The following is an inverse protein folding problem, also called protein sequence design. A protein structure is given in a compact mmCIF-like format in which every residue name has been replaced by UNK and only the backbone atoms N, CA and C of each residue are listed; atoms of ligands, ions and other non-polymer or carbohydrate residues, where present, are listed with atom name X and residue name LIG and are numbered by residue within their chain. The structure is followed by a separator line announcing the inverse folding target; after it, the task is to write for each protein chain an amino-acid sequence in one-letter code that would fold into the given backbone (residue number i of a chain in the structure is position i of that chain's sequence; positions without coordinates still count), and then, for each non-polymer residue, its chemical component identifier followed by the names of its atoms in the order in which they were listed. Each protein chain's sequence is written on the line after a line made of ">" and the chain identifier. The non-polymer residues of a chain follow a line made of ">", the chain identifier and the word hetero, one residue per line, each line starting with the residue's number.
data_IF_297731732995
#
_entry.id   IF_297731732995
#
_cell.length_a   1.000
_cell.length_b   1.000
_cell.length_c   1.000
_cell.angle_alpha   90.00
_cell.angle_beta   90.00
_cell.angle_gamma   90.00
#
_symmetry.space_group_name_H-M   'P 1'
#
loop_
_entity.id
_entity.type
_entity.pdbx_description
1 polymer ?
#
# COMPACT_ATOMS: atom_id res chain seq x y z
N UNK A 1 21.80 -6.54 -3.50
CA UNK A 1 20.41 -6.15 -2.99
C UNK A 1 19.72 -7.69 -3.47
N UNK A 2 19.28 -8.44 -2.62
CA UNK A 2 18.64 -9.36 -2.44
C UNK A 2 17.18 -8.81 -3.16
N UNK A 3 17.25 -10.18 -3.69
CA UNK A 3 15.58 -9.97 -4.84
C UNK A 3 14.52 -10.36 -4.38
N UNK A 4 13.59 -8.97 -4.36
CA UNK A 4 12.18 -9.26 -3.13
C UNK A 4 11.82 -11.18 -3.99
N UNK A 5 11.32 -11.95 -3.03
CA UNK A 5 10.15 -12.68 -3.67
C UNK A 5 8.58 -11.95 -3.97
N UNK A 6 8.34 -11.77 -5.03
CA UNK A 6 6.69 -11.47 -5.35
C UNK A 6 5.66 -12.78 -5.46
N UNK A 7 5.04 -12.27 -5.11
CA UNK A 7 3.56 -13.28 -4.82
C UNK A 7 2.78 -13.05 -6.16
N UNK A 8 1.35 -13.90 -6.26
CA UNK A 8 1.19 -13.88 -7.40
C UNK A 8 0.67 -12.80 -8.21
N UNK A 9 0.35 -11.95 -7.60
CA UNK A 9 -0.12 -10.35 -7.93
C UNK A 9 1.28 -9.34 -8.83
N UNK A 10 2.28 -10.05 -8.39
CA UNK A 10 3.08 -9.08 -9.06
C UNK A 10 3.89 -8.26 -7.68
N UNK A 11 3.04 -8.12 -6.69
CA UNK A 11 3.80 -7.16 -5.52
C UNK A 11 5.08 -7.70 -4.50
N UNK A 12 5.84 -7.41 -4.64
CA UNK A 12 7.09 -7.60 -3.92
C UNK A 12 6.89 -7.59 -2.33
N UNK A 13 7.59 -8.60 -1.71
CA UNK A 13 7.19 -9.41 -0.30
C UNK A 13 8.35 -8.48 0.35
N UNK A 14 8.09 -7.43 0.93
CA UNK A 14 8.74 -6.72 1.72
C UNK A 14 9.26 -7.22 3.20
N UNK A 15 10.35 -7.22 4.15
CA UNK A 15 10.86 -7.74 4.90
C UNK A 15 9.73 -6.82 6.02
N UNK A 16 9.62 -7.70 7.42
CA UNK A 16 9.03 -6.45 8.83
C UNK A 16 9.90 -5.55 8.98
N UNK A 17 9.11 -4.14 8.93
CA UNK A 17 9.74 -2.80 9.05
C UNK A 17 9.98 -2.84 8.18
N UNK A 18 10.42 -2.71 6.80
CA UNK A 18 10.71 -2.39 5.15
C UNK A 18 9.40 -1.55 4.91
N UNK A 19 9.90 0.09 4.74
CA UNK A 19 8.86 0.97 4.26
C UNK A 19 8.17 0.54 2.79
N UNK A 20 9.08 -0.06 1.85
CA UNK A 20 7.60 -0.56 0.87
C UNK A 20 6.55 -1.13 1.38
N UNK A 21 6.37 -2.25 2.54
CA UNK A 21 5.07 -2.07 2.91
C UNK A 21 4.36 -1.43 2.98
N UNK A 22 4.32 -0.21 3.03
CA UNK A 22 3.70 1.43 3.71
C UNK A 22 3.19 1.85 2.33
N UNK A 23 4.07 1.70 1.06
CA UNK A 23 4.17 2.16 -0.57
C UNK A 23 3.25 0.49 -1.22
N UNK A 24 3.29 -0.49 -0.61
CA UNK A 24 2.74 -1.50 -1.63
C UNK A 24 0.83 -1.47 -0.38
N UNK A 25 0.71 -0.92 0.36
CA UNK A 25 -0.43 -0.57 0.59
C UNK A 25 -0.98 0.64 0.65
N UNK A 26 -0.38 1.56 0.19
CA UNK A 26 -1.05 3.08 -0.32
C UNK A 26 -1.45 2.80 -1.86
N UNK A 27 -0.94 1.96 -2.76
CA UNK A 27 -0.83 1.68 -3.77
C UNK A 27 -2.26 0.60 -4.22
N UNK A 28 -2.34 -0.04 -3.00
CA UNK A 28 -3.06 -1.35 -2.89
C UNK A 28 -4.91 -0.44 -3.12
N UNK A 29 -4.50 0.63 -2.06
CA UNK A 29 -6.30 0.94 -1.83
C UNK A 29 -6.46 2.05 -3.30
N UNK A 30 -5.19 2.68 -3.98
CA UNK A 30 -5.66 3.19 -4.95
C UNK A 30 -6.11 2.53 -6.14
N UNK A 31 -5.64 1.26 -6.52
CA UNK A 31 -6.01 0.19 -7.35
C UNK A 31 -7.57 -0.71 -7.07
N UNK A 32 -7.83 -0.87 -5.74
CA UNK A 32 -8.65 -1.77 -5.36
C UNK A 32 -9.65 -0.94 -5.31
N UNK A 33 -10.88 -1.34 -6.12
CA UNK A 33 -12.33 -0.26 -5.84
C UNK A 33 -12.75 -0.52 -4.61
N UNK A 34 -12.47 -1.30 -3.67
CA UNK A 34 -13.44 -1.81 -2.42
C UNK A 34 -11.99 -1.80 -1.76
N UNK A 35 -11.17 -1.29 -1.28
CA UNK A 35 -9.62 -1.68 -0.73
C UNK A 35 -9.87 -1.39 1.01
N UNK A 36 -10.92 -2.65 1.52
CA UNK A 36 -11.16 -3.23 2.38
C UNK A 36 -9.83 -3.82 3.01
N UNK A 37 -9.84 -4.00 4.56
CA UNK A 37 -8.27 -4.43 5.27
C UNK A 37 -7.95 -5.82 4.71
N UNK A 38 -9.07 -6.60 4.40
CA UNK A 38 -9.01 -7.81 4.14
C UNK A 38 -8.25 -8.10 2.42
N UNK A 39 -9.36 -7.13 1.53
CA UNK A 39 -8.75 -6.96 0.06
C UNK A 39 -6.99 -6.50 -0.34
N UNK A 40 -6.99 -5.63 1.07
CA UNK A 40 -5.39 -4.80 1.07
C UNK A 40 -4.78 -6.09 1.25
N UNK A 41 -4.83 -6.62 2.49
CA UNK A 41 -4.03 -7.89 2.97
C UNK A 41 -3.50 -8.82 1.89
N UNK A 42 -5.02 -9.62 1.56
CA UNK A 42 -4.95 -10.61 0.02
C UNK A 42 -4.11 -10.34 -0.90
N UNK A 43 -4.07 -8.98 -1.41
CA UNK A 43 -3.34 -8.38 -2.37
C UNK A 43 -2.33 -7.98 -2.15
N UNK A 44 -1.65 -7.65 -1.40
CA UNK A 44 -0.20 -7.53 -0.87
C UNK A 44 0.48 -8.54 -0.30
N UNK A 45 -0.09 -9.19 0.15
CA UNK A 45 0.72 -10.59 1.30
C UNK A 45 1.18 -9.82 2.52
N UNK A 46 0.31 -8.86 3.17
CA UNK A 46 0.46 -8.06 4.47
C UNK A 46 -0.25 -8.69 5.13
N UNK A 47 0.27 -8.77 6.43
CA UNK A 47 -1.18 -8.87 7.66
C UNK A 47 -1.95 -7.82 7.59
N UNK A 48 -3.18 -8.62 7.56
CA UNK A 48 -4.58 -7.85 7.53
C UNK A 48 -4.28 -6.72 9.19
N UNK A 49 -4.20 -7.16 10.50
CA UNK A 49 -4.12 -6.61 11.77
C UNK A 49 -2.79 -5.47 11.55
N UNK A 50 -1.69 -4.90 10.43
CA UNK A 50 -1.19 -4.18 10.12
C UNK A 50 -1.75 -2.87 9.32
N UNK A 51 -2.89 -3.66 8.75
CA UNK A 51 -3.01 -2.50 7.48
C UNK A 51 -3.73 -0.59 8.37
N UNK A 52 -4.26 -0.79 9.31
CA UNK A 52 -4.73 0.34 9.80
C UNK A 52 -3.58 1.04 10.98
N UNK A 53 -2.29 0.44 10.76
CA UNK A 53 -1.01 0.91 11.33
C UNK A 53 -0.27 1.91 10.16
N UNK A 54 -0.66 0.84 9.10
CA UNK A 54 0.34 1.64 7.88
C UNK A 54 -0.40 2.27 7.61
N UNK A 55 -1.92 2.77 6.98
CA UNK A 55 -3.00 4.01 6.82
C UNK A 55 -2.11 5.23 8.09
N UNK A 56 -2.38 4.96 8.95
CA UNK A 56 -2.04 5.92 9.98
C UNK A 56 -0.54 6.42 9.76
N UNK A 57 0.49 5.34 9.15
CA UNK A 57 1.63 6.15 9.38
C UNK A 57 1.46 7.10 8.01
N UNK A 58 0.99 6.54 7.14
CA UNK A 58 1.27 7.41 5.56
C UNK A 58 0.07 8.54 5.97
N UNK A 59 -0.97 8.35 6.89
CA UNK A 59 -1.45 9.73 7.15
C UNK A 59 -0.45 10.74 7.67
N UNK A 60 -0.17 10.16 9.05
CA UNK A 60 0.72 11.05 10.12
C UNK A 60 2.68 11.62 9.27
N UNK A 61 3.35 10.69 8.97
CA UNK A 61 4.34 10.47 8.36
C UNK A 61 4.57 11.53 6.82
N UNK A 62 4.01 10.76 5.88
CA UNK A 62 3.68 11.15 4.82
C UNK A 62 2.59 12.23 3.74
N UNK A 63 1.56 13.10 5.02
CA UNK A 63 0.85 13.61 5.14
C UNK A 63 -0.14 13.49 3.81
N UNK A 64 -0.54 11.84 3.78
CA UNK A 64 -1.97 11.74 2.92
C UNK A 64 -3.34 12.05 3.66
N UNK A 65 -4.24 11.47 3.12
CA UNK A 65 -6.00 11.93 3.81
C UNK A 65 -6.53 10.63 3.07
N UNK A 66 -6.26 9.61 3.72
CA UNK A 66 -6.54 8.28 3.61
C UNK A 66 -7.84 8.30 4.51
N UNK A 67 -8.75 7.88 3.98
CA UNK A 67 -10.17 7.91 5.21
C UNK A 67 -11.10 6.49 5.26
N UNK A 68 -11.47 6.16 6.63
CA UNK A 68 -12.44 4.76 6.38
C UNK A 68 -13.63 4.73 6.07
N UNK A 69 -14.34 5.06 4.85
CA UNK A 69 -15.68 5.08 4.82
C UNK A 69 -16.31 3.24 4.83
N UNK A 70 -17.26 3.42 5.66
CA UNK A 70 -17.50 2.04 6.15
C UNK A 70 -16.40 0.80 6.42
N UNK A 71 -16.06 -0.18 5.57
CA UNK A 71 -15.35 -1.36 5.57
C UNK A 71 -14.02 -0.87 4.31
N UNK A 72 -14.15 0.24 3.73
CA UNK A 72 -12.97 0.02 2.47
C UNK A 72 -12.03 1.89 3.04
N UNK A 73 -10.90 1.51 2.80
CA UNK A 73 -9.98 2.72 3.01
C UNK A 73 -10.25 3.73 1.22
N UNK A 74 -10.44 5.22 1.36
CA UNK A 74 -9.91 5.93 0.10
C UNK A 74 -9.18 6.66 0.22
N UNK A 75 -8.23 7.30 -0.62
CA UNK A 75 -7.54 8.16 -0.49
C UNK A 75 -8.14 9.20 -1.06
N UNK A 76 -7.90 10.20 -0.50
CA UNK A 76 -8.80 11.53 -0.88
C UNK A 76 -7.25 12.47 -1.42
N UNK A 77 -6.55 12.69 -0.31
CA UNK A 77 -5.43 13.39 -0.75
C UNK A 77 -3.86 12.46 -0.30
N UNK A 78 -3.07 12.57 -1.20
CA UNK A 78 -1.68 12.10 -1.66
C UNK A 78 -0.58 12.58 -0.72
N UNK A 79 -1.12 13.87 -0.15
CA UNK A 79 -0.17 14.71 0.52
C UNK A 79 0.92 15.43 -0.44
N UNK A 80 2.06 16.41 0.03
CA UNK A 80 3.13 16.61 -0.78
C UNK A 80 4.01 16.48 -1.28
N UNK A 81 4.14 14.97 -0.14
CA UNK A 81 5.87 14.52 -0.13
C UNK A 81 5.96 13.10 -1.59
N UNK A 82 4.57 12.55 -1.73
CA UNK A 82 4.12 11.35 -2.75
C UNK A 82 3.75 11.74 -3.98
N UNK A 83 4.83 11.50 -5.09
CA UNK A 83 4.65 11.27 -6.10
C UNK A 83 3.32 10.32 -6.55
N UNK A 84 1.91 10.13 -7.13
CA UNK A 84 1.18 9.28 -7.04
C UNK A 84 1.58 7.81 -8.21
N UNK A 85 1.96 8.62 -9.20
CA UNK A 85 2.78 7.70 -10.11
C UNK A 85 3.90 7.24 -10.14
N UNK A 86 4.46 7.41 -8.94
CA UNK A 86 6.20 6.83 -8.48
C UNK A 86 5.66 5.91 -7.56
N UNK A 87 4.67 5.81 -6.34
CA UNK A 87 4.20 4.96 -5.50
C UNK A 87 3.32 3.59 -6.78
N UNK A 88 2.95 4.01 -7.28
CA UNK A 88 2.19 2.86 -8.39
C UNK A 88 2.99 1.79 -9.17
N UNK A 89 4.37 2.44 -9.11
CA UNK A 89 4.98 1.26 -9.18
C UNK A 89 5.72 0.49 -8.40
N UNK A 90 5.55 0.22 -7.22
CA UNK A 90 5.68 -0.52 -5.92
C UNK A 90 4.60 -1.80 -6.37
N UNK A 91 3.64 -1.54 -7.04
CA UNK A 91 2.58 -2.83 -7.00
C UNK A 91 2.81 -3.74 -7.88
N UNK A 92 3.45 -3.56 -9.19
CA UNK A 92 3.97 -4.56 -10.15
C UNK A 92 5.38 -3.75 -10.50
N UNK A 93 6.34 -4.82 -10.64
CA UNK A 93 7.02 -4.60 -11.24
C UNK A 93 7.00 -4.32 -12.74
N UNK A 94 7.85 -3.27 -13.45
CA UNK A 94 7.60 -3.11 -14.56
C UNK A 94 8.55 -4.16 -15.48
N UNK A 95 8.29 -4.99 -15.73
CA UNK A 95 9.55 -5.92 -16.56
C UNK A 95 9.69 -5.17 -17.87
N UNK A 96 11.11 -5.01 -17.91
CA UNK A 96 12.22 -4.32 -18.72
C UNK A 96 12.18 -5.56 -19.70
#
# INVERSE_FOLDING_TARGET
>A
MSELEINERGVPQYPKGHAGRLLATLAAIDLLADATAIRIAEYTGLSKGNIDTYVKVLNTQFGTSIVKEGSAYKIHEWGSVLQKNGVRKYLIRSDK
#
